data_IF_422793908949
#
_entry.id   IF_422793908949
#
_cell.length_a   1.000
_cell.length_b   1.000
_cell.length_c   1.000
_cell.angle_alpha   90.00
_cell.angle_beta   90.00
_cell.angle_gamma   90.00
#
_symmetry.space_group_name_H-M   'P 1'
#
loop_
_entity.id
_entity.type
_entity.pdbx_description
1 polymer ?
#
# COMPACT_ATOMS: atom_id res chain seq x y z
N UNK A 1 -81.79 -17.16 6.36
CA UNK A 1 -81.19 -15.44 6.39
C UNK A 1 -80.06 -15.50 6.33
N UNK A 2 -79.68 -14.99 5.33
CA UNK A 2 -78.78 -13.66 4.56
C UNK A 2 -77.61 -12.80 5.37
N UNK A 3 -76.92 -12.54 4.86
CA UNK A 3 -76.21 -12.44 3.99
C UNK A 3 -74.59 -12.44 3.85
N UNK A 4 -74.49 -13.01 2.87
CA UNK A 4 -72.52 -12.91 2.66
C UNK A 4 -72.25 -11.19 2.35
N UNK A 5 -71.28 -11.03 3.13
CA UNK A 5 -70.85 -9.84 3.21
C UNK A 5 -69.44 -10.01 2.45
N UNK A 6 -69.32 -9.54 0.89
CA UNK A 6 -68.19 -8.85 0.12
C UNK A 6 -66.95 -9.04 0.68
N UNK A 7 -66.21 -9.46 0.16
CA UNK A 7 -64.53 -9.22 -0.09
C UNK A 7 -64.29 -8.00 -0.62
N UNK A 8 -63.49 -7.31 -0.07
CA UNK A 8 -62.79 -5.70 -0.55
C UNK A 8 -61.36 -5.92 -0.32
N UNK A 9 -60.75 -6.37 -0.60
CA UNK A 9 -58.71 -6.22 -1.19
C UNK A 9 -58.72 -5.15 0.24
N UNK A 10 -57.95 -6.23 0.67
CA UNK A 10 -56.25 -5.90 0.49
C UNK A 10 -54.67 -6.00 0.75
N UNK A 11 -54.12 -7.03 -0.41
CA UNK A 11 -52.95 -7.60 0.35
C UNK A 11 -52.19 -6.56 0.10
N UNK A 12 -51.30 -6.21 1.84
CA UNK A 12 -50.66 -5.23 1.66
C UNK A 12 -49.72 -6.13 1.26
N UNK A 13 -49.17 -5.63 0.30
CA UNK A 13 -47.64 -6.79 -0.72
C UNK A 13 -47.04 -5.60 0.19
N UNK A 14 -45.97 -6.80 1.06
CA UNK A 14 -44.62 -6.73 1.52
C UNK A 14 -43.91 -5.88 0.28
N UNK A 15 -43.42 -5.28 0.44
CA UNK A 15 -42.30 -4.09 -0.33
C UNK A 15 -41.50 -3.34 0.20
N UNK A 16 -40.91 -3.74 1.57
CA UNK A 16 -39.47 -3.37 2.26
C UNK A 16 -38.55 -3.95 1.00
N UNK A 17 -38.29 -2.79 -0.20
CA UNK A 17 -37.16 -2.34 -0.91
C UNK A 17 -36.37 -1.98 -0.47
N UNK A 18 -35.51 -2.74 0.67
CA UNK A 18 -34.11 -2.65 1.01
C UNK A 18 -33.19 -2.58 -0.58
N UNK A 19 -33.13 -0.97 -0.78
CA UNK A 19 -31.86 -0.44 -1.26
C UNK A 19 -30.90 -0.63 -0.41
N UNK A 20 -30.24 -2.04 -0.90
CA UNK A 20 -29.19 -2.49 -0.24
C UNK A 20 -27.37 -1.10 -1.00
N UNK A 21 -27.65 -0.62 -0.32
CA UNK A 21 -26.05 0.42 0.08
C UNK A 21 -25.57 -0.38 -0.34
N UNK A 22 -24.87 -0.80 -1.33
CA UNK A 22 -23.44 -1.30 -1.57
C UNK A 22 -22.57 -0.24 -0.72
N UNK A 23 -22.13 -0.19 0.30
CA UNK A 23 -21.07 0.35 0.44
C UNK A 23 -20.01 -0.54 0.12
N UNK A 24 -19.60 -0.47 -1.02
CA UNK A 24 -18.15 -1.09 -1.43
C UNK A 24 -17.06 -0.79 -0.68
N UNK A 25 -16.88 -1.55 -0.20
CA UNK A 25 -15.18 -1.27 0.67
C UNK A 25 -14.02 -1.35 -0.25
N UNK A 26 -12.97 -0.13 -0.61
CA UNK A 26 -12.27 -0.40 -1.04
C UNK A 26 -11.29 -1.94 -0.69
N UNK A 27 -11.50 -2.57 -0.03
CA UNK A 27 -10.61 -3.58 -0.21
C UNK A 27 -11.46 -4.67 -0.47
N UNK A 28 -12.73 -4.48 -0.72
CA UNK A 28 -12.66 -5.83 -1.96
C UNK A 28 -12.43 -5.33 -3.67
N UNK A 29 -11.96 -4.32 -4.33
CA UNK A 29 -11.48 -4.41 -4.82
C UNK A 29 -10.04 -4.27 -5.56
N UNK A 30 -9.29 -4.68 -4.16
CA UNK A 30 -7.69 -4.39 -4.60
C UNK A 30 -7.20 -6.20 -4.18
N UNK A 31 -6.62 -6.39 -5.25
CA UNK A 31 -5.95 -7.47 -5.37
C UNK A 31 -5.28 -8.46 -4.13
N UNK A 32 -5.53 -9.70 -4.37
CA UNK A 32 -5.16 -10.33 -2.44
C UNK A 32 -3.39 -10.33 -2.62
N UNK A 33 -2.77 -9.84 -3.57
CA UNK A 33 -0.67 -9.92 -3.04
C UNK A 33 -0.72 -8.53 -2.70
N UNK A 34 -1.79 -7.72 -2.67
CA UNK A 34 -1.41 -6.10 -2.40
C UNK A 34 -2.27 -5.87 -1.40
N UNK A 35 -3.47 -6.72 -1.08
CA UNK A 35 -3.97 -6.86 0.74
C UNK A 35 -3.31 -7.44 1.24
N UNK A 36 -2.44 -8.72 1.38
CA UNK A 36 -1.29 -9.38 1.83
C UNK A 36 -0.17 -8.42 2.17
N UNK A 37 0.35 -7.82 1.28
CA UNK A 37 1.36 -6.87 1.57
C UNK A 37 0.78 -5.78 2.55
N UNK A 38 0.00 -5.27 2.26
CA UNK A 38 -0.84 -3.92 3.29
C UNK A 38 -0.83 -4.52 4.55
N UNK A 39 -1.28 -5.77 4.74
CA UNK A 39 -2.12 -6.53 5.75
C UNK A 39 -0.96 -6.70 6.83
N UNK A 40 0.30 -7.70 5.96
CA UNK A 40 1.69 -7.71 6.60
C UNK A 40 2.01 -6.27 7.50
N UNK A 41 2.40 -4.91 6.60
CA UNK A 41 3.19 -3.97 7.10
C UNK A 41 2.74 -3.08 7.51
N UNK A 42 1.26 -2.87 7.16
CA UNK A 42 0.42 -1.65 8.05
C UNK A 42 -0.88 -2.26 8.41
N UNK A 43 -0.82 -3.60 9.24
CA UNK A 43 -1.55 -4.07 9.58
C UNK A 43 -3.30 -3.40 10.82
N UNK A 44 -4.37 -3.45 10.33
CA UNK A 44 -5.30 -2.72 10.88
C UNK A 44 -5.67 -1.49 10.55
N UNK A 45 -4.72 -0.91 9.35
CA UNK A 45 -4.74 0.10 8.91
C UNK A 45 -6.32 0.00 7.53
N UNK A 46 -6.73 1.07 8.10
CA UNK A 46 -8.14 1.68 6.46
C UNK A 46 -7.40 1.81 4.92
N UNK A 47 -8.30 1.52 4.21
CA UNK A 47 -7.65 1.88 2.50
C UNK A 47 -8.42 3.15 2.55
N UNK A 48 -7.82 4.48 2.29
CA UNK A 48 -8.84 5.47 1.94
C UNK A 48 -8.91 5.44 0.10
N UNK A 49 -7.92 5.07 -0.48
CA UNK A 49 -8.26 5.01 -2.15
C UNK A 49 -7.54 3.29 -2.63
N UNK A 50 -7.83 3.37 -4.03
CA UNK A 50 -7.24 2.10 -4.52
C UNK A 50 -7.13 2.69 -6.23
N UNK A 51 -5.96 2.62 -7.25
CA UNK A 51 -6.30 3.21 -8.58
C UNK A 51 -5.77 2.45 -9.20
N UNK A 52 -5.88 1.55 -10.47
CA UNK A 52 -5.51 1.16 -11.53
C UNK A 52 -4.88 2.61 -12.63
N UNK A 53 -3.43 2.13 -12.15
CA UNK A 53 -2.81 3.02 -13.40
C UNK A 53 -2.38 2.88 -14.85
N UNK A 54 -1.71 3.42 -16.11
CA UNK A 54 -0.93 2.86 -16.80
C UNK A 54 -0.03 1.71 -16.62
N UNK A 55 0.61 2.09 -15.60
CA UNK A 55 2.22 1.63 -14.48
C UNK A 55 1.84 0.25 -14.15
N UNK A 56 0.34 0.11 -12.98
CA UNK A 56 0.17 -0.87 -12.42
C UNK A 56 -0.87 -0.50 -11.58
N UNK A 57 -0.46 -0.26 -10.32
CA UNK A 57 -1.06 -0.13 -9.14
C UNK A 57 -1.10 0.69 -7.92
N UNK A 58 -1.75 1.31 -7.13
CA UNK A 58 -1.79 2.56 -6.07
C UNK A 58 -2.62 2.37 -4.97
N UNK A 59 -1.81 2.28 -4.17
CA UNK A 59 -2.96 2.11 -2.94
C UNK A 59 -2.59 3.01 -1.98
N UNK A 60 -3.50 3.63 -1.17
CA UNK A 60 -3.11 4.92 -0.02
C UNK A 60 -3.92 4.75 1.23
N UNK A 61 -2.86 4.27 1.88
CA UNK A 61 -3.29 4.04 3.22
C UNK A 61 -4.04 4.89 4.34
N UNK A 62 -5.31 5.33 4.52
CA UNK A 62 -5.91 6.17 5.31
C UNK A 62 -5.07 6.88 6.33
N UNK A 63 -4.60 7.91 6.12
CA UNK A 63 -3.59 8.71 6.83
C UNK A 63 -2.32 7.99 7.44
N UNK A 64 -2.14 7.45 6.27
CA UNK A 64 -0.81 7.07 6.15
C UNK A 64 0.27 6.74 4.58
N UNK A 65 0.74 5.97 4.62
CA UNK A 65 1.54 5.27 3.17
C UNK A 65 1.06 5.89 1.85
N UNK A 66 1.42 6.30 0.79
CA UNK A 66 1.02 6.01 -0.21
C UNK A 66 1.70 4.49 -0.87
N UNK A 67 1.43 3.57 -1.53
CA UNK A 67 2.12 2.49 -2.29
C UNK A 67 2.01 2.19 -3.38
N UNK A 68 2.66 2.06 -4.61
CA UNK A 68 2.86 1.64 -6.21
C UNK A 68 3.37 0.76 -6.09
N UNK A 69 2.40 -0.55 -6.83
CA UNK A 69 3.09 -1.53 -7.54
C UNK A 69 3.07 -1.82 -8.79
N UNK A 70 3.94 -2.59 -9.25
CA UNK A 70 3.81 -2.94 -10.72
C UNK A 70 2.06 -3.95 -11.10
N UNK A 71 2.23 -4.39 -12.59
CA UNK A 71 1.20 -5.38 -12.95
C UNK A 71 1.14 -6.27 -12.63
N UNK A 72 2.34 -6.83 -12.14
CA UNK A 72 2.86 -7.91 -11.84
C UNK A 72 2.41 -7.83 -9.85
N UNK A 73 1.67 -6.88 -9.24
CA UNK A 73 2.09 -6.54 -7.85
C UNK A 73 2.80 -6.52 -6.69
N UNK A 74 3.96 -6.61 -7.66
CA UNK A 74 5.37 -5.96 -7.07
C UNK A 74 5.68 -4.92 -6.76
N UNK A 75 5.72 -4.72 -5.48
CA UNK A 75 5.95 -2.96 -5.10
C UNK A 75 7.38 -2.41 -5.28
N UNK A 76 6.85 -0.90 -6.33
CA UNK A 76 8.18 -0.22 -7.12
C UNK A 76 8.30 1.15 -6.11
N UNK A 77 7.17 1.67 -5.35
CA UNK A 77 7.21 2.82 -4.53
C UNK A 77 6.56 2.83 -3.10
N UNK A 78 6.69 3.36 -2.11
CA UNK A 78 6.52 2.85 -0.88
C UNK A 78 6.92 4.20 -0.17
N UNK A 79 5.99 5.71 -0.09
CA UNK A 79 6.22 6.68 0.20
C UNK A 79 5.43 6.75 1.88
N UNK A 80 6.17 6.86 2.71
CA UNK A 80 5.45 7.54 4.07
C UNK A 80 4.93 8.49 3.96
N UNK A 81 4.56 9.55 3.44
CA UNK A 81 3.71 10.54 3.36
C UNK A 81 4.41 12.02 4.81
N UNK A 82 5.30 11.58 5.05
CA UNK A 82 6.29 12.60 5.56
C UNK A 82 6.66 11.85 7.18
N UNK A 83 6.17 10.68 7.30
CA UNK A 83 6.22 9.68 8.34
C UNK A 83 7.39 8.79 7.76
N UNK A 84 8.21 8.09 8.84
CA UNK A 84 8.78 7.49 8.44
C UNK A 84 8.24 5.77 7.81
N UNK A 85 8.53 4.75 7.71
CA UNK A 85 8.41 3.51 7.05
C UNK A 85 8.92 3.14 8.27
N UNK A 86 7.98 1.25 8.81
CA UNK A 86 7.67 0.76 9.46
C UNK A 86 9.25 -0.10 9.41
N UNK A 87 10.32 -0.26 10.38
CA UNK A 87 11.20 -0.98 10.52
C UNK A 87 11.49 -2.42 9.98
N UNK A 88 10.27 -3.18 10.08
CA UNK A 88 10.02 -4.11 9.59
C UNK A 88 9.95 -4.48 8.30
N UNK A 89 9.75 -3.19 7.44
CA UNK A 89 9.16 -3.38 5.91
C UNK A 89 10.53 -3.21 5.57
N UNK A 90 11.13 -2.14 6.18
CA UNK A 90 12.53 -1.63 5.82
C UNK A 90 13.74 -2.83 5.81
N UNK A 91 13.14 -3.49 6.81
CA UNK A 91 13.84 -4.88 7.00
C UNK A 91 14.01 -6.07 5.67
N UNK A 92 12.59 -6.76 5.57
CA UNK A 92 12.29 -7.42 4.86
C UNK A 92 12.42 -6.88 3.34
N UNK A 93 11.97 -5.75 3.20
CA UNK A 93 12.01 -5.14 1.54
C UNK A 93 13.27 -4.85 1.05
N UNK A 94 14.10 -5.01 1.68
CA UNK A 94 15.46 -4.43 0.85
C UNK A 94 16.82 -5.62 0.61
N UNK A 95 17.67 -5.47 0.19
CA UNK A 95 18.48 -6.57 -0.42
C UNK A 95 19.75 -6.47 1.09
N UNK A 96 19.79 -7.55 1.85
CA UNK A 96 20.46 -7.80 2.90
C UNK A 96 21.81 -7.23 3.17
N UNK A 97 22.80 -6.54 2.14
CA UNK A 97 23.65 -5.77 2.01
C UNK A 97 23.44 -4.13 2.16
N UNK A 98 22.09 -3.87 2.11
CA UNK A 98 21.62 -2.38 1.60
C UNK A 98 21.08 -2.08 2.97
N UNK A 99 20.49 -3.22 3.88
CA UNK A 99 20.10 -3.18 4.78
C UNK A 99 20.91 -3.64 5.86
N UNK A 100 22.36 -3.87 5.93
CA UNK A 100 23.44 -4.21 6.86
C UNK A 100 24.03 -2.91 6.70
N UNK A 101 24.47 -1.95 5.56
CA UNK A 101 24.57 -0.93 5.24
C UNK A 101 24.21 -0.02 5.88
N UNK A 102 22.96 0.30 6.00
CA UNK A 102 22.05 1.03 6.77
C UNK A 102 22.28 1.01 8.41
N UNK A 103 22.56 -0.08 9.14
CA UNK A 103 22.61 -0.33 10.35
C UNK A 103 23.93 -0.02 10.78
N UNK A 104 24.93 -0.03 10.14
CA UNK A 104 26.48 0.53 10.38
C UNK A 104 26.60 1.61 10.33
N UNK A 105 25.67 2.89 9.43
CA UNK A 105 25.56 4.41 9.77
C UNK A 105 24.08 4.40 10.39
N UNK A 106 23.61 3.89 11.59
CA UNK A 106 22.35 3.73 12.26
C UNK A 106 21.36 4.67 11.23
N UNK A 107 21.18 4.58 9.81
CA UNK A 107 20.26 5.00 9.00
C UNK A 107 19.01 4.12 8.83
N UNK A 108 18.98 3.10 9.58
CA UNK A 108 18.11 1.98 9.26
C UNK A 108 16.77 2.73 9.46
N UNK A 109 16.52 3.33 10.57
CA UNK A 109 15.31 3.96 11.43
C UNK A 109 15.22 5.52 10.87
N UNK A 110 15.35 5.58 9.42
CA UNK A 110 15.45 7.29 8.96
C UNK A 110 14.89 7.01 7.58
N UNK A 111 14.67 5.78 7.45
CA UNK A 111 13.60 5.99 5.35
C UNK A 111 12.33 6.41 5.53
N UNK A 112 12.20 7.73 5.12
CA UNK A 112 10.72 7.92 4.64
C UNK A 112 10.03 7.36 3.12
N UNK A 113 11.14 7.35 2.50
CA UNK A 113 10.32 6.70 0.84
C UNK A 113 11.65 5.57 0.90
N UNK A 114 11.09 4.55 -0.09
CA UNK A 114 11.88 3.53 -0.35
C UNK A 114 11.25 2.96 -2.00
N UNK A 115 11.84 3.61 -3.20
CA UNK A 115 11.37 2.84 -4.66
C UNK A 115 12.44 2.00 -5.00
N UNK A 116 12.16 1.14 -5.69
CA UNK A 116 13.06 0.25 -6.68
C UNK A 116 12.67 0.06 -8.23
N UNK A 117 13.68 -0.53 -8.74
CA UNK A 117 13.32 -0.72 -10.24
C UNK A 117 14.34 -2.00 -10.65
N UNK A 118 14.70 -2.30 -11.73
CA UNK A 118 15.75 -2.99 -12.17
C UNK A 118 17.20 -3.05 -11.87
N UNK A 119 17.38 -1.66 -11.99
CA UNK A 119 19.31 -1.40 -11.42
C UNK A 119 19.35 -1.03 -9.89
N UNK A 120 18.51 -0.13 -9.29
CA UNK A 120 18.13 0.37 -8.49
C UNK A 120 17.44 0.53 -6.86
N UNK A 121 18.05 0.19 -5.59
CA UNK A 121 17.01 0.69 -4.65
C UNK A 121 17.73 2.39 -4.54
N UNK A 122 16.37 3.20 -4.19
CA UNK A 122 16.40 4.76 -4.05
C UNK A 122 15.31 4.88 -2.67
N UNK A 123 16.65 5.07 -1.73
CA UNK A 123 15.83 5.54 -0.44
C UNK A 123 16.12 7.28 0.27
N UNK A 124 14.59 7.56 0.84
CA UNK A 124 14.54 9.35 0.87
C UNK A 124 14.79 9.27 2.27
N UNK A 125 15.65 9.91 3.25
CA UNK A 125 15.92 9.99 4.20
C UNK A 125 15.22 11.68 4.59
N UNK A 126 15.52 12.19 5.45
CA UNK A 126 15.14 13.75 5.98
C UNK A 126 15.72 14.58 4.97
N UNK A 127 17.33 14.20 5.18
CA UNK A 127 18.48 15.37 4.82
C UNK A 127 19.25 14.83 3.94
N UNK A 128 18.84 13.28 2.92
CA UNK A 128 19.71 12.74 2.13
C UNK A 128 18.72 11.76 1.40
N UNK A 129 19.38 11.16 0.17
CA UNK A 129 18.69 10.24 -0.67
C UNK A 129 20.04 9.29 -0.70
N UNK A 130 19.72 8.21 -1.01
CA UNK A 130 20.83 7.19 -1.05
C UNK A 130 20.55 6.34 -2.35
N UNK A 131 21.46 5.51 -2.91
CA UNK A 131 21.22 5.01 -4.51
C UNK A 131 21.81 3.94 -4.02
N UNK A 132 21.25 2.79 -3.94
CA UNK A 132 22.17 0.99 -4.38
C UNK A 132 21.67 0.59 -5.64
N UNK A 133 22.56 0.30 -6.08
CA UNK A 133 23.18 -0.24 -7.42
C UNK A 133 23.11 -1.93 -7.49
N UNK A 134 21.93 -2.58 -7.52
CA UNK A 134 21.68 -3.64 -7.57
C UNK A 134 23.13 -4.74 -8.41
N UNK A 135 22.95 -4.39 -8.95
CA UNK A 135 24.99 -5.49 -10.35
C UNK A 135 25.40 -5.02 -9.18
N UNK A 136 25.99 -4.30 -8.73
CA UNK A 136 27.33 -4.17 -8.31
C UNK A 136 27.33 -4.02 -6.54
N UNK A 137 26.52 -3.96 -6.35
CA UNK A 137 26.39 -3.57 -4.49
C UNK A 137 26.41 -2.25 -4.01
N UNK A 138 26.56 -1.35 -4.67
CA UNK A 138 27.59 0.10 -4.10
C UNK A 138 26.35 0.65 -3.45
N UNK A 139 26.54 1.28 -2.89
CA UNK A 139 25.83 2.60 -2.18
C UNK A 139 26.62 4.33 -2.60
N UNK A 140 25.45 4.44 -3.24
CA UNK A 140 26.03 6.43 -3.79
C UNK A 140 25.02 7.06 -2.86
N UNK A 141 25.59 8.82 -2.52
CA UNK A 141 24.92 9.86 -2.35
C UNK A 141 24.59 10.92 -3.30
N UNK A 142 23.65 12.32 -2.86
CA UNK A 142 23.74 12.96 -4.05
C UNK A 142 24.52 13.71 -4.72
N UNK A 143 25.65 14.12 -3.94
CA UNK A 143 27.22 14.32 -4.02
C UNK A 143 27.83 13.50 -4.60
N UNK A 144 27.73 12.23 -5.03
CA UNK A 144 28.34 11.64 -6.07
C UNK A 144 29.51 10.49 -5.08
N UNK A 145 29.62 11.15 -3.81
CA UNK A 145 30.40 9.91 -2.87
C UNK A 145 30.01 8.19 -2.72
N UNK A 146 30.85 7.44 -3.10
CA UNK A 146 30.48 5.93 -2.66
C UNK A 146 31.04 5.77 -1.35
N UNK A 147 30.24 4.53 -1.47
CA UNK A 147 31.02 3.93 0.23
C UNK A 147 31.39 2.63 -0.15
N UNK A 148 32.78 2.69 -0.98
CA UNK A 148 33.87 1.75 -1.05
C UNK A 148 33.52 0.89 -0.38
N UNK A 149 33.87 -0.45 -1.06
CA UNK A 149 33.55 -1.71 -0.14
C UNK A 149 34.57 -2.06 0.84
#
# INVERSE_FOLDING_TARGET
MSRLEKFLFLPIVVGIIVLGACSSNVWDEVPSPITSFVEQYYPGSGLSSYNQTDNGYQVKITNGATLSFDSDYSWTSIDGNGVRLPEVLVYNQLPPALFNYLQSVELQNSVYRMSRDAHFYKLTMENTVITYDIATGKVTYPDGKTVDS
#
